data_IF_140005955581
#
_entry.id   IF_140005955581
#
_cell.length_a   1.000
_cell.length_b   1.000
_cell.length_c   1.000
_cell.angle_alpha   90.00
_cell.angle_beta   90.00
_cell.angle_gamma   90.00
#
_symmetry.space_group_name_H-M   'P 1'
#
loop_
_entity.id
_entity.type
_entity.pdbx_description
1 polymer ?
#
# COMPACT_ATOMS: atom_id res chain seq x y z
N UNK A 1 -18.20 39.89 -27.14
CA UNK A 1 -18.63 40.80 -25.91
C UNK A 1 -19.85 39.63 -24.99
N UNK A 2 -19.12 39.79 -24.15
CA UNK A 2 -19.61 38.92 -22.14
C UNK A 2 -21.21 39.63 -22.34
N UNK A 3 -22.18 38.54 -22.14
CA UNK A 3 -23.46 39.16 -22.12
C UNK A 3 -23.64 39.38 -20.39
N UNK A 4 -24.17 40.75 -19.91
CA UNK A 4 -24.10 41.19 -18.42
C UNK A 4 -24.78 40.18 -17.96
N UNK A 5 -25.50 39.11 -18.49
CA UNK A 5 -26.40 38.17 -17.77
C UNK A 5 -25.66 37.33 -17.14
N UNK A 6 -24.33 36.87 -17.72
CA UNK A 6 -23.23 36.05 -17.32
C UNK A 6 -22.50 36.43 -16.18
N UNK A 7 -21.78 37.67 -16.16
CA UNK A 7 -21.39 38.53 -15.34
C UNK A 7 -22.30 38.61 -13.88
N UNK A 8 -23.43 38.84 -13.98
CA UNK A 8 -24.66 39.07 -12.78
C UNK A 8 -24.37 37.18 -12.21
N UNK A 9 -24.69 36.06 -13.33
CA UNK A 9 -24.85 35.04 -12.85
C UNK A 9 -23.58 34.71 -12.06
N UNK A 10 -22.58 34.91 -12.53
CA UNK A 10 -21.08 34.47 -11.74
C UNK A 10 -21.16 34.90 -10.43
N UNK A 11 -21.78 36.90 -10.30
CA UNK A 11 -21.56 37.49 -9.11
C UNK A 11 -22.75 36.60 -7.83
N UNK A 12 -23.97 36.47 -8.68
CA UNK A 12 -24.90 35.46 -7.53
C UNK A 12 -24.04 33.88 -6.59
N UNK A 13 -23.53 33.12 -8.21
CA UNK A 13 -22.86 32.24 -7.59
C UNK A 13 -21.34 32.13 -6.88
N UNK A 14 -20.78 33.58 -6.99
CA UNK A 14 -20.00 33.45 -5.75
C UNK A 14 -20.09 33.86 -4.79
N UNK A 15 -21.47 35.08 -4.27
CA UNK A 15 -21.68 35.49 -3.39
C UNK A 15 -22.59 34.05 -2.16
N UNK A 16 -23.43 32.99 -2.85
CA UNK A 16 -23.62 31.75 -2.80
C UNK A 16 -22.78 30.95 -1.83
N UNK A 17 -21.52 31.17 -2.76
CA UNK A 17 -20.42 29.91 -2.31
C UNK A 17 -19.64 31.05 -0.80
N UNK A 18 -20.21 31.87 -0.94
CA UNK A 18 -19.88 33.12 0.40
C UNK A 18 -20.59 32.64 1.60
N UNK A 19 -21.49 32.78 1.11
CA UNK A 19 -23.14 32.46 2.65
C UNK A 19 -22.98 31.03 2.72
N UNK A 20 -22.49 29.70 1.73
CA UNK A 20 -22.54 28.76 2.43
C UNK A 20 -21.29 28.42 4.23
N UNK A 21 -22.60 28.66 5.16
CA UNK A 21 -21.45 28.51 6.51
C UNK A 21 -20.93 27.24 6.35
N UNK A 22 -19.10 27.20 6.47
CA UNK A 22 -18.73 26.18 6.95
C UNK A 22 -19.17 25.31 7.81
N UNK A 23 -20.43 25.72 8.60
CA UNK A 23 -21.23 24.40 9.71
C UNK A 23 -20.78 23.24 9.34
N UNK A 24 -20.34 22.62 8.32
CA UNK A 24 -20.19 21.39 7.89
C UNK A 24 -18.69 20.92 7.93
N UNK A 25 -18.40 21.77 8.64
CA UNK A 25 -16.50 21.02 8.91
C UNK A 25 -16.90 20.83 10.25
N UNK A 26 -16.28 19.34 10.51
CA UNK A 26 -16.63 18.80 11.70
C UNK A 26 -15.65 19.54 12.31
N UNK A 27 -15.87 19.94 13.47
CA UNK A 27 -14.75 20.96 14.66
C UNK A 27 -14.72 19.67 15.79
N UNK A 28 -13.47 18.76 15.24
CA UNK A 28 -13.01 18.13 16.65
C UNK A 28 -13.06 18.97 17.33
N UNK A 29 -13.85 18.86 19.15
CA UNK A 29 -13.05 19.54 20.28
C UNK A 29 -11.64 18.59 20.51
N UNK A 30 -10.53 19.41 20.38
CA UNK A 30 -9.18 19.00 20.66
C UNK A 30 -9.64 19.01 21.95
N UNK A 31 -10.00 17.76 22.41
CA UNK A 31 -9.27 17.36 24.29
C UNK A 31 -8.01 16.88 24.56
N UNK A 32 -6.90 17.62 23.76
CA UNK A 32 -5.81 17.06 23.98
C UNK A 32 -5.06 17.73 25.31
N UNK A 33 -5.44 18.75 25.40
CA UNK A 33 -4.95 19.47 26.73
C UNK A 33 -6.26 19.16 27.65
N UNK A 34 -5.88 18.48 28.85
CA UNK A 34 -6.82 18.46 29.80
C UNK A 34 -6.20 19.91 31.03
N UNK A 35 -7.61 20.71 30.90
CA UNK A 35 -6.42 22.44 31.91
C UNK A 35 -6.51 21.55 33.92
N UNK A 36 -6.15 20.41 34.13
CA UNK A 36 -6.19 20.35 35.30
C UNK A 36 -6.35 18.36 35.57
N UNK A 37 -5.48 18.07 35.90
CA UNK A 37 -5.25 16.98 36.66
C UNK A 37 -3.64 16.77 36.31
N UNK A 38 -3.21 16.20 37.79
CA UNK A 38 -1.53 15.70 37.46
C UNK A 38 -2.33 13.96 36.84
N UNK A 39 -1.49 13.65 36.19
CA UNK A 39 -1.57 12.24 35.17
C UNK A 39 -1.38 11.44 35.91
N UNK A 40 -2.46 10.21 36.51
CA UNK A 40 -2.41 8.82 37.13
C UNK A 40 -1.50 8.19 36.27
N UNK A 41 -0.59 7.76 37.16
CA UNK A 41 0.85 6.71 36.51
C UNK A 41 0.07 5.49 35.16
N UNK A 42 -0.81 5.10 35.86
CA UNK A 42 -1.84 4.33 34.70
C UNK A 42 -2.20 4.71 33.62
N UNK A 43 -2.31 5.96 33.45
CA UNK A 43 -3.39 6.80 32.76
C UNK A 43 -1.90 6.81 31.15
N UNK A 44 -0.52 7.32 31.97
CA UNK A 44 0.44 7.24 31.43
C UNK A 44 0.82 5.93 30.76
N UNK A 45 0.70 5.01 31.53
CA UNK A 45 1.06 3.91 30.80
C UNK A 45 0.16 3.14 29.74
N UNK A 46 -1.08 3.67 29.93
CA UNK A 46 -1.91 3.33 28.62
C UNK A 46 -1.25 4.14 27.34
N UNK A 47 -1.14 5.40 27.99
CA UNK A 47 -0.74 6.12 26.81
C UNK A 47 0.54 5.93 26.03
N UNK A 48 1.45 5.10 26.58
CA UNK A 48 2.88 4.51 25.86
C UNK A 48 2.39 3.40 25.15
N UNK A 49 1.57 2.02 26.15
CA UNK A 49 1.29 1.26 25.20
C UNK A 49 0.36 1.47 23.72
N UNK A 50 -0.55 2.36 23.91
CA UNK A 50 -0.89 2.79 22.67
C UNK A 50 -0.07 3.40 21.53
N UNK A 51 1.28 4.28 22.04
CA UNK A 51 2.08 4.77 21.38
C UNK A 51 2.68 3.05 20.71
N UNK A 52 3.12 2.58 21.52
CA UNK A 52 4.08 1.56 21.12
C UNK A 52 3.49 0.18 20.26
N UNK A 53 2.28 0.55 20.25
CA UNK A 53 1.24 -0.50 19.57
C UNK A 53 1.20 -0.35 17.95
N UNK A 54 1.18 1.58 18.08
CA UNK A 54 1.60 2.41 16.68
C UNK A 54 2.43 2.10 16.03
N UNK A 55 3.35 2.37 17.18
CA UNK A 55 4.77 2.13 16.38
C UNK A 55 5.31 0.68 15.48
N UNK A 56 4.48 -0.60 16.60
CA UNK A 56 4.64 -1.63 15.73
C UNK A 56 3.98 -2.07 14.68
N UNK A 57 2.34 -1.71 14.93
CA UNK A 57 1.92 -1.44 13.44
C UNK A 57 2.44 -0.66 12.46
N UNK A 58 3.27 0.50 12.49
CA UNK A 58 3.79 1.26 11.01
C UNK A 58 4.79 0.30 11.04
N UNK A 59 5.77 -0.33 11.45
CA UNK A 59 6.95 -1.51 10.92
C UNK A 59 6.69 -2.73 10.73
N UNK A 60 5.08 -3.17 10.68
CA UNK A 60 4.58 -4.56 10.72
C UNK A 60 4.17 -4.07 9.03
N UNK A 61 3.62 -2.90 8.87
CA UNK A 61 3.08 -2.04 7.07
C UNK A 61 4.39 -1.64 6.26
N UNK A 62 5.17 -1.30 6.86
CA UNK A 62 6.39 -1.30 6.19
C UNK A 62 7.07 -2.45 5.39
N UNK A 63 7.49 -3.49 6.52
CA UNK A 63 7.73 -5.06 6.34
C UNK A 63 6.82 -5.67 5.10
N UNK A 64 5.62 -5.23 5.27
CA UNK A 64 4.52 -5.91 4.26
C UNK A 64 4.95 -5.18 2.81
N UNK A 65 4.85 -3.83 2.90
CA UNK A 65 5.31 -2.99 2.07
C UNK A 65 6.72 -3.46 1.14
N UNK A 66 7.56 -3.21 1.78
CA UNK A 66 8.78 -4.00 1.34
C UNK A 66 8.68 -5.53 0.92
N UNK A 67 7.94 -6.04 1.58
CA UNK A 67 7.69 -7.46 0.93
C UNK A 67 6.93 -7.42 -0.29
N UNK A 68 5.99 -6.16 -0.67
CA UNK A 68 4.90 -6.43 -2.03
C UNK A 68 6.53 -5.64 -2.98
N UNK A 69 6.91 -4.84 -2.27
CA UNK A 69 7.62 -4.12 -3.61
C UNK A 69 9.12 -5.58 -3.86
N UNK A 70 9.35 -5.98 -3.01
CA UNK A 70 10.67 -6.82 -3.10
C UNK A 70 9.75 -8.02 -4.62
N UNK A 71 8.31 -7.98 -4.39
CA UNK A 71 7.66 -9.09 -5.34
C UNK A 71 7.82 -8.62 -6.17
N UNK A 72 7.26 -7.32 -6.42
CA UNK A 72 7.26 -6.79 -7.53
C UNK A 72 8.06 -6.20 -8.23
N UNK A 73 9.11 -6.09 -7.79
CA UNK A 73 10.64 -6.04 -8.51
C UNK A 73 11.09 -7.47 -9.30
N UNK A 74 10.90 -8.52 -8.03
CA UNK A 74 11.22 -9.91 -8.85
C UNK A 74 10.07 -10.33 -9.71
N UNK A 75 8.88 -10.02 -10.33
CA UNK A 75 8.08 -10.14 -10.71
C UNK A 75 8.32 -8.79 -12.20
N UNK A 76 8.57 -7.62 -11.91
CA UNK A 76 9.18 -6.74 -13.01
C UNK A 76 10.73 -7.23 -13.56
N UNK A 77 11.25 -7.72 -13.19
CA UNK A 77 13.25 -8.55 -13.38
C UNK A 77 12.68 -9.35 -14.34
N UNK A 78 11.99 -10.56 -13.68
CA UNK A 78 11.58 -12.01 -14.81
C UNK A 78 11.42 -11.25 -16.08
N UNK A 79 10.06 -10.23 -15.88
CA UNK A 79 9.99 -9.67 -17.00
C UNK A 79 10.58 -8.70 -18.25
N UNK A 80 12.05 -8.13 -17.36
CA UNK A 80 13.32 -7.27 -17.77
C UNK A 80 13.97 -8.43 -17.63
N UNK A 81 13.89 -9.85 -18.08
CA UNK A 81 15.24 -10.46 -18.72
C UNK A 81 15.59 -9.62 -19.74
N UNK A 82 16.76 -9.47 -19.70
CA UNK A 82 18.15 -9.02 -20.43
C UNK A 82 17.88 -9.68 -21.59
N UNK A 83 16.76 -9.83 -22.99
CA UNK A 83 16.74 -10.93 -24.01
C UNK A 83 17.62 -10.67 -24.83
N UNK A 84 19.18 -10.86 -24.43
CA UNK A 84 20.20 -11.06 -25.35
C UNK A 84 20.18 -11.39 -26.45
N UNK A 85 18.75 -11.57 -27.52
CA UNK A 85 18.33 -11.87 -28.35
C UNK A 85 18.36 -13.75 -28.57
N UNK A 86 19.06 -14.11 -27.48
CA UNK A 86 18.63 -15.95 -27.24
C UNK A 86 17.61 -16.51 -27.61
N UNK A 87 16.74 -15.74 -27.29
CA UNK A 87 14.99 -15.96 -27.10
C UNK A 87 14.69 -16.09 -28.85
N UNK A 88 15.20 -15.38 -30.09
CA UNK A 88 14.83 -15.32 -31.50
C UNK A 88 15.26 -16.88 -31.96
N UNK A 89 14.06 -17.63 -32.42
CA UNK A 89 14.36 -18.97 -33.12
C UNK A 89 13.57 -20.16 -31.95
N UNK A 90 13.56 -19.78 -30.51
CA UNK A 90 13.09 -20.62 -30.29
C UNK A 90 11.35 -21.08 -30.14
N UNK A 91 10.47 -22.05 -30.55
CA UNK A 91 9.70 -22.39 -31.17
C UNK A 91 8.95 -22.48 -29.46
N UNK A 92 7.44 -21.63 -29.61
CA UNK A 92 6.44 -21.97 -28.52
C UNK A 92 6.52 -23.18 -27.82
N UNK A 93 6.76 -24.28 -28.47
CA UNK A 93 6.39 -25.53 -27.77
C UNK A 93 7.91 -25.94 -27.31
N UNK A 94 9.20 -25.37 -27.86
CA UNK A 94 10.17 -25.59 -27.16
C UNK A 94 10.26 -24.57 -25.36
N UNK A 95 10.06 -23.73 -25.81
CA UNK A 95 9.38 -22.96 -24.26
C UNK A 95 8.95 -23.24 -23.45
N UNK A 96 7.67 -23.97 -23.84
CA UNK A 96 6.55 -24.65 -22.93
C UNK A 96 7.62 -25.71 -22.73
N UNK A 97 8.18 -26.87 -22.93
CA UNK A 97 8.95 -28.01 -22.32
C UNK A 97 10.18 -27.83 -21.87
N UNK A 98 10.29 -26.34 -21.72
CA UNK A 98 11.18 -25.95 -20.72
C UNK A 98 10.55 -25.59 -19.32
N UNK A 99 9.50 -24.57 -19.46
CA UNK A 99 8.93 -24.30 -18.57
C UNK A 99 8.22 -25.51 -17.65
N UNK A 100 7.83 -26.41 -18.41
CA UNK A 100 7.66 -27.54 -17.72
C UNK A 100 8.60 -28.47 -17.35
N UNK A 101 9.75 -28.31 -17.76
CA UNK A 101 11.00 -28.95 -17.11
C UNK A 101 11.47 -28.17 -16.02
N UNK A 102 11.23 -27.12 -15.81
CA UNK A 102 11.78 -26.06 -14.44
C UNK A 102 10.75 -26.36 -13.47
N UNK A 103 8.87 -26.83 -13.72
CA UNK A 103 7.78 -26.82 -13.00
C UNK A 103 7.93 -28.22 -12.55
N UNK A 104 8.43 -29.07 -13.20
CA UNK A 104 8.61 -30.21 -13.08
C UNK A 104 10.19 -30.59 -11.59
N UNK A 105 11.18 -29.69 -12.10
CA UNK A 105 12.29 -29.71 -11.27
C UNK A 105 11.30 -28.73 -10.03
N UNK A 106 10.88 -28.13 -9.33
CA UNK A 106 10.07 -27.76 -8.39
C UNK A 106 9.16 -27.61 -7.80
N UNK A 107 8.78 -28.85 -8.27
CA UNK A 107 7.45 -29.57 -7.57
C UNK A 107 7.83 -29.97 -6.20
N UNK A 108 7.61 -30.69 -5.35
CA UNK A 108 7.84 -30.47 -3.83
C UNK A 108 8.21 -32.09 -3.79
N UNK A 109 7.74 -32.66 -5.13
CA UNK A 109 7.98 -34.48 -4.64
C UNK A 109 8.35 -34.49 -5.93
N UNK A 110 9.53 -33.70 -6.45
CA UNK A 110 10.32 -34.14 -7.69
C UNK A 110 11.36 -34.70 -7.10
N UNK A 111 12.09 -35.68 -8.29
CA UNK A 111 13.14 -36.49 -8.19
C UNK A 111 14.69 -36.00 -7.61
N UNK A 112 15.29 -36.15 -6.69
CA UNK A 112 16.45 -35.79 -5.86
C UNK A 112 16.41 -34.95 -4.63
N UNK A 113 14.70 -35.00 -4.26
CA UNK A 113 14.52 -34.16 -3.19
C UNK A 113 14.00 -35.05 -2.22
N UNK A 114 14.90 -35.45 -1.22
CA UNK A 114 15.29 -36.45 -0.14
C UNK A 114 13.49 -35.91 0.44
N UNK A 115 13.12 -36.60 0.67
CA UNK A 115 11.41 -36.41 2.36
C UNK A 115 12.34 -36.36 2.98
N UNK A 116 12.06 -35.35 3.82
CA UNK A 116 12.21 -35.18 5.62
C UNK A 116 11.40 -36.17 6.10
N UNK A 117 11.95 -37.35 5.94
CA UNK A 117 11.50 -38.40 6.76
C UNK A 117 11.86 -38.09 8.51
N UNK A 118 10.58 -37.78 8.96
CA UNK A 118 10.55 -37.05 10.61
C UNK A 118 11.15 -38.56 11.43
N UNK A 119 12.54 -38.91 11.97
CA UNK A 119 12.44 -38.93 13.26
C UNK A 119 13.30 -37.96 13.88
#
# INVERSE_FOLDING_TARGET
>A
MVRASSLLASCVLFALLLVLPAAAYPRYSNNYYRDEGTYEPEEIMDMMNRLRNLIQMERKMENFRDGISSFNDAITSEKRALDLGLSRGYSGALQAKHLMGLAAANFAGGPGRRRRDGF
#
